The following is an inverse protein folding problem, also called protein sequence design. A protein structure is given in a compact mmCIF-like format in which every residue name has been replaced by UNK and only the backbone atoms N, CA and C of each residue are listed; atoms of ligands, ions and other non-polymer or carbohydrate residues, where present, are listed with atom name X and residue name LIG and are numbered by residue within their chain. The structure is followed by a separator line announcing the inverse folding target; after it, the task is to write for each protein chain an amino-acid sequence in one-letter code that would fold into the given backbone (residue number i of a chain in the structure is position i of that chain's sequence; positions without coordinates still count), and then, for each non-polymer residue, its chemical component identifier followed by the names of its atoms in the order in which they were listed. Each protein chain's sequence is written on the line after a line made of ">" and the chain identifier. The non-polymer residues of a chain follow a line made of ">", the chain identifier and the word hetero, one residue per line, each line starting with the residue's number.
data_IF_860260335558
#
_entry.id   IF_860260335558
#
_cell.length_a   1.000
_cell.length_b   1.000
_cell.length_c   1.000
_cell.angle_alpha   90.00
_cell.angle_beta   90.00
_cell.angle_gamma   90.00
#
_symmetry.space_group_name_H-M   'P 1'
#
loop_
_entity.id
_entity.type
_entity.pdbx_description
1 polymer ?
#
# COMPACT_ATOMS: atom_id res chain seq x y z
N UNK A 1 -13.49 -12.16 -29.31
CA UNK A 1 -12.22 -11.39 -29.04
C UNK A 1 -12.21 -10.90 -27.61
N UNK A 2 -11.13 -11.85 -26.48
CA UNK A 2 -10.98 -10.90 -25.67
C UNK A 2 -10.71 -10.04 -25.41
N UNK A 3 -10.99 -9.31 -24.45
CA UNK A 3 -10.41 -7.77 -24.41
C UNK A 3 -9.33 -7.91 -23.70
N UNK A 4 -8.21 -6.87 -24.08
CA UNK A 4 -6.88 -6.20 -23.83
C UNK A 4 -6.92 -5.81 -23.00
N UNK A 5 -5.83 -5.79 -21.77
CA UNK A 5 -5.45 -4.55 -21.01
C UNK A 5 -3.84 -4.42 -20.99
N UNK A 6 -3.45 -3.19 -21.05
CA UNK A 6 -2.16 -3.11 -20.71
C UNK A 6 -2.29 -2.35 -19.24
N UNK A 7 -1.06 -3.03 -18.27
CA UNK A 7 -1.05 -2.99 -16.79
C UNK A 7 0.45 -2.10 -17.27
N UNK A 8 0.45 -0.78 -16.57
CA UNK A 8 1.74 -0.62 -16.48
C UNK A 8 2.36 0.37 -14.71
N UNK A 9 3.40 -0.27 -14.50
CA UNK A 9 4.09 0.54 -13.40
C UNK A 9 5.77 0.30 -13.78
N UNK A 10 6.21 0.90 -12.72
CA UNK A 10 7.76 0.94 -13.14
C UNK A 10 8.39 0.25 -12.82
N UNK A 11 8.40 -1.18 -11.47
CA UNK A 11 8.70 -2.31 -11.35
C UNK A 11 7.80 -3.07 -10.75
N UNK A 12 8.47 -4.42 -10.27
CA UNK A 12 7.48 -5.11 -9.65
C UNK A 12 8.09 -5.92 -8.07
N UNK A 13 9.00 -4.62 -7.59
CA UNK A 13 9.86 -5.07 -6.63
C UNK A 13 8.64 -5.30 -5.48
N UNK A 14 8.77 -5.37 -4.64
CA UNK A 14 7.97 -5.99 -3.65
C UNK A 14 7.48 -4.65 -2.43
N UNK A 15 6.34 -3.82 -2.54
CA UNK A 15 6.30 -2.51 -2.59
C UNK A 15 4.44 -3.11 -2.57
N UNK A 16 3.07 -2.27 -1.58
CA UNK A 16 2.29 -1.88 -1.72
C UNK A 16 1.36 -2.07 -3.22
N UNK A 17 2.04 -1.33 -4.27
CA UNK A 17 1.33 -0.66 -5.24
C UNK A 17 1.47 -2.07 -6.46
N UNK A 18 2.62 -2.38 -5.97
CA UNK A 18 3.55 -3.48 -6.77
C UNK A 18 2.46 -5.02 -6.36
N UNK A 19 2.18 -5.61 -5.66
CA UNK A 19 1.25 -6.09 -5.06
C UNK A 19 0.15 -6.03 -4.95
N UNK A 20 -0.61 -4.61 -5.12
CA UNK A 20 -2.04 -4.73 -6.16
C UNK A 20 -1.67 -4.70 -7.44
N UNK A 21 -0.68 -4.63 -8.23
CA UNK A 21 -0.37 -5.04 -9.61
C UNK A 21 -0.49 -6.64 -9.98
N UNK A 22 0.18 -7.21 -9.32
CA UNK A 22 0.53 -8.58 -9.17
C UNK A 22 -0.95 -9.23 -8.96
N UNK A 23 -1.93 -8.57 -7.88
CA UNK A 23 -3.05 -9.44 -7.70
C UNK A 23 -4.09 -9.57 -8.78
N UNK A 24 -4.23 -7.72 -9.59
CA UNK A 24 -4.97 -7.92 -10.65
C UNK A 24 -4.72 -8.26 -11.83
N UNK A 25 -3.51 -8.12 -12.10
CA UNK A 25 -2.79 -8.86 -13.27
C UNK A 25 -3.52 -10.63 -13.15
N UNK A 26 -3.14 -11.29 -12.42
CA UNK A 26 -3.32 -12.49 -11.69
C UNK A 26 -4.97 -12.73 -11.96
N UNK A 27 -5.89 -12.00 -11.23
CA UNK A 27 -6.92 -11.98 -11.33
C UNK A 27 -7.43 -12.09 -12.83
N UNK A 28 -6.99 -10.97 -13.32
CA UNK A 28 -7.49 -10.74 -14.81
C UNK A 28 -7.22 -12.02 -15.81
N UNK A 29 -6.11 -12.14 -16.14
CA UNK A 29 -5.70 -13.82 -16.46
C UNK A 29 -6.45 -14.56 -16.27
N UNK A 30 -6.89 -14.95 -15.09
CA UNK A 30 -7.87 -16.00 -14.72
C UNK A 30 -8.94 -15.69 -15.27
N UNK A 31 -9.47 -14.55 -15.11
CA UNK A 31 -11.32 -14.19 -16.00
C UNK A 31 -10.83 -14.33 -17.46
N UNK A 32 -9.96 -14.61 -18.16
CA UNK A 32 -9.86 -14.98 -19.44
C UNK A 32 -9.82 -13.21 -20.66
N UNK A 33 -8.62 -12.12 -19.48
CA UNK A 33 -8.52 -11.34 -20.43
C UNK A 33 -7.29 -11.43 -20.88
N UNK A 34 -6.58 -11.01 -22.12
CA UNK A 34 -5.31 -10.47 -22.48
C UNK A 34 -5.04 -9.45 -21.45
N UNK A 35 -3.85 -9.83 -20.91
CA UNK A 35 -3.22 -9.13 -20.08
C UNK A 35 -1.39 -8.52 -20.46
N UNK A 36 -1.28 -7.95 -20.53
CA UNK A 36 0.31 -7.40 -20.92
C UNK A 36 0.72 -6.32 -19.55
N UNK A 37 1.85 -6.90 -18.81
CA UNK A 37 1.81 -6.10 -18.25
C UNK A 37 3.72 -5.66 -18.42
N UNK A 38 3.59 -4.20 -18.22
CA UNK A 38 4.64 -3.39 -18.72
C UNK A 38 5.21 -2.62 -17.60
N UNK A 39 6.65 -2.80 -17.66
CA UNK A 39 7.88 -2.14 -16.69
C UNK A 39 9.19 -1.18 -17.23
N UNK A 40 9.66 -0.31 -16.72
CA UNK A 40 10.38 0.44 -16.87
C UNK A 40 11.48 -0.34 -17.45
N UNK A 41 12.23 -1.59 -16.38
CA UNK A 41 13.51 -2.12 -16.66
C UNK A 41 13.28 -3.30 -16.15
N UNK A 42 14.20 -4.39 -16.81
CA UNK A 42 14.37 -5.54 -16.39
C UNK A 42 15.39 -5.66 -14.73
N UNK A 43 14.83 -6.14 -14.16
CA UNK A 43 15.40 -6.45 -12.53
C UNK A 43 16.57 -7.31 -12.33
N UNK A 44 17.73 -7.04 -12.33
CA UNK A 44 19.11 -7.61 -11.85
C UNK A 44 18.46 -8.59 -10.58
N UNK A 45 17.89 -8.55 -9.97
CA UNK A 45 17.50 -9.29 -8.74
C UNK A 45 15.76 -9.87 -8.46
N UNK A 46 15.69 -10.65 -9.25
CA UNK A 46 14.12 -11.37 -9.57
C UNK A 46 13.53 -11.80 -8.22
N UNK A 47 14.66 -12.42 -7.01
CA UNK A 47 13.73 -12.56 -5.93
C UNK A 47 13.48 -11.52 -4.65
N UNK A 48 13.49 -9.97 -5.51
CA UNK A 48 13.20 -9.08 -4.95
C UNK A 48 11.44 -8.60 -5.41
N UNK A 49 11.10 -9.71 -6.63
CA UNK A 49 9.72 -9.22 -7.61
C UNK A 49 8.81 -10.22 -6.67
N UNK A 50 7.19 -9.52 -6.79
CA UNK A 50 6.34 -10.67 -6.82
C UNK A 50 6.41 -11.37 -8.16
N UNK A 51 6.32 -12.90 -7.80
CA UNK A 51 5.86 -13.99 -8.77
C UNK A 51 4.92 -13.67 -9.20
N UNK A 52 4.56 -14.06 -10.89
CA UNK A 52 3.51 -13.52 -11.81
C UNK A 52 3.33 -14.89 -12.34
N UNK A 53 2.33 -15.35 -13.25
CA UNK A 53 1.85 -16.14 -13.93
C UNK A 53 2.41 -16.45 -15.23
N UNK A 54 2.99 -17.35 -15.83
CA UNK A 54 4.05 -17.35 -16.89
C UNK A 54 2.46 -17.01 -18.38
N UNK A 55 1.29 -17.15 -17.83
CA UNK A 55 0.19 -16.30 -18.53
C UNK A 55 -0.32 -15.18 -19.04
N UNK A 56 0.74 -14.30 -17.89
CA UNK A 56 1.05 -12.76 -18.16
C UNK A 56 2.03 -12.55 -18.98
N UNK A 57 1.90 -12.07 -20.27
CA UNK A 57 3.08 -11.38 -20.75
C UNK A 57 3.58 -10.04 -20.44
N UNK A 58 4.89 -10.15 -20.33
CA UNK A 58 5.54 -9.02 -19.34
C UNK A 58 6.54 -8.32 -20.68
N UNK A 59 6.47 -7.20 -20.21
CA UNK A 59 7.39 -6.43 -21.52
C UNK A 59 8.15 -5.51 -20.93
N UNK A 60 9.69 -5.26 -20.99
CA UNK A 60 10.34 -3.82 -20.01
C UNK A 60 10.36 -2.98 -21.06
N UNK A 61 10.96 -1.96 -20.76
CA UNK A 61 10.82 -0.58 -21.86
C UNK A 61 12.29 -0.22 -21.94
N UNK A 62 12.93 -0.86 -20.90
CA UNK A 62 14.75 -0.76 -21.12
C UNK A 62 15.19 -1.70 -20.35
N UNK A 63 16.16 -2.31 -20.73
CA UNK A 63 17.12 -3.37 -20.41
C UNK A 63 17.57 -3.10 -18.90
N UNK A 64 18.24 -1.58 -19.24
CA UNK A 64 18.95 -1.52 -17.65
C UNK A 64 18.44 0.00 -17.36
N UNK A 65 18.58 0.34 -16.66
CA UNK A 65 18.02 1.44 -15.65
C UNK A 65 19.39 2.75 -15.80
N UNK A 66 20.38 2.61 -16.90
CA UNK A 66 21.84 3.71 -16.39
C UNK A 66 21.24 5.03 -17.50
N UNK A 67 21.93 5.88 -17.60
CA UNK A 67 21.87 7.23 -17.89
C UNK A 67 21.02 8.75 -17.46
N UNK A 68 21.34 9.87 -18.20
CA UNK A 68 20.61 10.85 -18.26
C UNK A 68 18.41 10.46 -18.11
N UNK A 69 18.16 11.49 -16.33
CA UNK A 69 17.02 10.87 -16.05
C UNK A 69 15.43 11.46 -17.35
N UNK A 70 16.38 12.67 -18.15
CA UNK A 70 15.29 13.13 -19.13
C UNK A 70 15.29 12.65 -20.27
N UNK A 71 16.32 11.84 -20.61
CA UNK A 71 16.62 10.97 -22.00
C UNK A 71 16.18 9.60 -21.76
N UNK A 72 16.21 9.09 -20.64
CA UNK A 72 15.48 7.86 -19.70
C UNK A 72 13.57 8.19 -19.89
N UNK A 73 13.10 9.04 -19.56
CA UNK A 73 11.52 9.26 -19.88
C UNK A 73 11.17 9.95 -21.00
N UNK A 74 11.62 10.08 -22.08
CA UNK A 74 12.00 10.35 -23.58
C UNK A 74 11.76 8.89 -24.12
N UNK A 75 12.92 8.49 -23.61
CA UNK A 75 13.01 6.83 -24.44
C UNK A 75 11.82 6.20 -24.29
N UNK A 76 11.17 6.27 -22.63
CA UNK A 76 10.36 5.19 -22.57
C UNK A 76 9.34 5.62 -22.43
N UNK A 77 8.51 6.75 -22.77
CA UNK A 77 7.52 7.62 -23.59
C UNK A 77 7.46 7.18 -24.37
N UNK A 78 8.71 6.82 -25.82
CA UNK A 78 8.14 6.51 -27.36
C UNK A 78 8.11 5.18 -27.21
N UNK A 79 8.30 4.10 -26.21
CA UNK A 79 8.66 2.85 -26.41
C UNK A 79 7.81 2.32 -26.03
N UNK A 80 6.89 2.74 -24.82
CA UNK A 80 5.57 2.47 -24.06
C UNK A 80 4.25 3.35 -25.23
N UNK A 81 4.13 4.29 -26.05
CA UNK A 81 3.82 4.65 -27.14
C UNK A 81 3.92 3.72 -28.34
N UNK A 82 4.62 3.33 -28.84
CA UNK A 82 5.20 2.45 -29.70
C UNK A 82 4.33 0.48 -28.79
N UNK A 83 4.48 0.36 -28.72
CA UNK A 83 4.18 -0.93 -27.55
C UNK A 83 2.92 -0.79 -27.60
N UNK A 84 1.99 0.75 -27.34
CA UNK A 84 0.13 0.52 -26.91
C UNK A 84 0.02 0.62 -28.72
N UNK A 85 0.26 0.92 -29.39
CA UNK A 85 0.01 1.14 -30.67
C UNK A 85 -0.23 0.07 -31.64
N UNK A 86 0.88 -0.85 -31.29
CA UNK A 86 0.66 -2.17 -31.99
C UNK A 86 -0.27 -3.33 -31.19
N UNK A 87 -0.27 -2.92 -29.70
CA UNK A 87 -0.49 -4.04 -29.00
C UNK A 87 -2.47 -3.96 -29.28
N UNK A 88 -2.81 -2.47 -29.13
CA UNK A 88 -3.87 -1.80 -29.51
C UNK A 88 -5.21 -2.08 -28.22
N UNK A 89 -4.82 -2.31 -27.10
CA UNK A 89 -5.46 -2.39 -26.24
C UNK A 89 -6.67 -1.84 -25.85
N UNK A 90 -7.97 -2.38 -24.94
CA UNK A 90 -9.17 -1.82 -25.05
C UNK A 90 -8.75 -1.21 -23.85
N UNK A 91 -7.96 -1.34 -22.79
CA UNK A 91 -7.62 -0.08 -21.96
C UNK A 91 -5.96 -0.55 -21.77
N UNK A 92 -5.61 0.49 -20.81
CA UNK A 92 -3.91 1.08 -20.11
C UNK A 92 -4.47 1.53 -19.10
N UNK A 93 -3.63 1.28 -18.36
CA UNK A 93 -3.89 1.00 -16.67
C UNK A 93 -2.70 1.24 -15.79
N UNK A 94 -2.41 2.24 -15.34
CA UNK A 94 -1.16 2.57 -14.62
C UNK A 94 -1.09 3.01 -13.03
N UNK A 95 -0.06 2.30 -12.09
CA UNK A 95 -0.09 2.84 -10.95
C UNK A 95 0.94 3.63 -10.81
N UNK A 96 1.20 4.63 -9.65
CA UNK A 96 1.88 5.28 -9.16
C UNK A 96 2.44 6.85 -10.13
N UNK A 97 2.69 7.75 -9.60
CA UNK A 97 3.06 8.98 -10.30
C UNK A 97 3.86 9.40 -11.55
N UNK A 98 5.03 8.27 -11.34
CA UNK A 98 5.62 8.69 -12.72
C UNK A 98 5.15 8.04 -13.65
N UNK A 99 4.98 6.66 -13.32
CA UNK A 99 4.18 6.09 -14.46
C UNK A 99 2.69 6.65 -15.34
N UNK A 100 2.41 7.04 -14.05
CA UNK A 100 1.24 7.86 -14.55
C UNK A 100 1.17 8.69 -15.31
N UNK A 101 2.31 9.73 -15.87
CA UNK A 101 2.54 11.02 -16.67
C UNK A 101 3.41 10.43 -17.90
N UNK A 102 4.20 8.90 -17.43
CA UNK A 102 4.41 8.74 -19.02
C UNK A 102 3.12 8.38 -19.99
N UNK A 103 2.29 7.43 -18.92
CA UNK A 103 1.46 6.68 -19.67
C UNK A 103 0.42 7.80 -20.72
N UNK A 104 0.29 8.48 -20.27
CA UNK A 104 -0.54 9.49 -20.26
C UNK A 104 -0.12 10.30 -21.26
N UNK A 105 1.12 10.36 -21.22
CA UNK A 105 1.75 11.33 -22.44
C UNK A 105 2.26 10.34 -23.83
N UNK A 106 2.05 8.88 -23.24
CA UNK A 106 2.49 8.61 -24.23
C UNK A 106 1.34 7.64 -25.26
N UNK A 107 0.44 8.08 -24.74
CA UNK A 107 -1.32 7.76 -25.18
C UNK A 107 -1.87 8.67 -25.87
N UNK A 108 -1.22 9.37 -25.72
CA UNK A 108 -2.19 11.19 -26.52
C UNK A 108 -2.23 10.78 -28.26
N UNK A 109 -3.82 10.77 -28.41
CA UNK A 109 -4.49 10.40 -29.81
C UNK A 109 -4.13 8.91 -30.02
N UNK A 110 -4.07 7.77 -29.14
CA UNK A 110 -4.55 6.61 -28.89
C UNK A 110 -5.47 6.36 -28.77
N UNK A 111 -6.74 5.96 -29.45
CA UNK A 111 -8.12 5.00 -28.51
C UNK A 111 -8.45 4.37 -27.17
N UNK A 112 -7.32 3.59 -26.67
CA UNK A 112 -7.56 2.91 -26.02
C UNK A 112 -8.12 3.97 -24.41
N UNK A 113 -8.42 2.98 -23.93
CA UNK A 113 -9.20 4.20 -22.18
C UNK A 113 -8.06 4.00 -21.54
N UNK A 114 -8.08 5.18 -21.10
CA UNK A 114 -6.92 5.45 -20.35
C UNK A 114 -7.20 6.09 -18.48
N UNK A 115 -6.46 5.03 -17.86
CA UNK A 115 -7.06 4.47 -16.24
C UNK A 115 -5.59 4.93 -15.87
N UNK A 116 -5.75 5.95 -14.52
CA UNK A 116 -4.68 6.14 -13.84
C UNK A 116 -5.24 5.62 -12.25
N UNK A 117 -4.14 5.40 -11.91
CA UNK A 117 -4.43 4.86 -10.14
C UNK A 117 -3.26 5.95 -9.27
N UNK A 118 -3.45 6.52 -8.36
CA UNK A 118 -2.77 7.41 -7.06
C UNK A 118 -3.12 6.34 -5.96
N UNK A 119 -2.03 5.81 -5.45
CA UNK A 119 -1.87 4.79 -4.40
C UNK A 119 -1.49 5.25 -3.31
N UNK A 120 -0.71 6.96 -3.19
CA UNK A 120 -0.21 7.05 -2.19
C UNK A 120 -0.88 8.46 -1.52
N UNK A 121 -0.50 8.73 -0.89
CA UNK A 121 -0.73 10.63 -0.96
C UNK A 121 -0.19 11.43 -2.07
N UNK A 122 -0.82 12.27 -2.62
CA UNK A 122 -0.80 12.95 -4.02
C UNK A 122 0.14 14.33 -3.13
N UNK A 123 -0.07 14.40 -2.58
CA UNK A 123 1.08 16.13 -2.16
C UNK A 123 2.80 15.32 -1.86
N UNK A 124 2.80 13.90 -1.75
CA UNK A 124 4.25 13.11 -1.09
C UNK A 124 4.20 13.06 -2.77
N UNK A 125 3.44 12.67 -3.89
CA UNK A 125 3.57 11.95 -4.72
C UNK A 125 3.92 12.71 -6.11
N UNK A 126 2.97 13.90 -6.41
CA UNK A 126 2.99 14.80 -7.21
C UNK A 126 3.69 16.32 -7.03
N UNK A 127 3.35 16.41 -5.42
CA UNK A 127 4.07 17.81 -4.79
C UNK A 127 2.37 18.41 -4.05
N UNK A 128 3.11 19.49 -2.88
CA UNK A 128 2.20 20.30 -2.50
C UNK A 128 1.94 21.56 -3.11
N UNK A 129 3.16 22.16 -3.72
CA UNK A 129 2.96 23.58 -4.56
C UNK A 129 1.53 23.39 -5.54
N UNK A 130 1.15 24.67 -5.79
CA UNK A 130 -0.31 25.22 -6.18
C UNK A 130 0.41 24.92 -7.70
N UNK A 131 1.42 25.42 -8.36
CA UNK A 131 1.97 24.95 -9.60
C UNK A 131 2.12 23.44 -10.20
N UNK A 132 2.50 22.86 -9.14
CA UNK A 132 2.65 21.06 -8.91
C UNK A 132 0.89 20.48 -9.00
N UNK A 133 0.13 21.40 -8.56
CA UNK A 133 -1.11 20.73 -8.39
C UNK A 133 -1.35 20.96 -9.96
N UNK A 134 -1.14 22.19 -10.12
CA UNK A 134 -1.84 22.54 -11.82
C UNK A 134 -1.61 22.06 -12.77
N UNK A 135 0.31 21.58 -13.41
CA UNK A 135 0.26 20.69 -13.65
C UNK A 135 0.22 19.46 -13.90
N UNK A 136 -0.23 18.68 -12.49
CA UNK A 136 -0.84 17.38 -12.04
C UNK A 136 -1.86 17.18 -12.85
N UNK A 137 -2.77 18.44 -12.00
CA UNK A 137 -4.36 18.19 -12.59
C UNK A 137 -4.40 18.36 -14.35
N UNK A 138 -3.55 18.72 -15.25
CA UNK A 138 -3.61 19.66 -16.96
C UNK A 138 -3.33 18.23 -17.22
N UNK A 139 -2.17 17.55 -17.08
CA UNK A 139 -1.25 16.07 -17.31
C UNK A 139 -2.89 14.87 -17.01
N UNK A 140 -3.56 14.54 -16.02
CA UNK A 140 -4.47 14.24 -15.61
C UNK A 140 -6.10 14.17 -16.39
N UNK A 141 -6.12 15.32 -16.80
CA UNK A 141 -7.32 15.69 -17.77
C UNK A 141 -6.97 14.73 -19.21
N UNK A 142 -5.96 14.06 -19.36
CA UNK A 142 -5.47 13.30 -20.67
C UNK A 142 -5.99 11.64 -19.99
N UNK A 143 -6.53 11.27 -19.13
CA UNK A 143 -7.20 10.64 -18.90
C UNK A 143 -8.72 10.82 -18.82
N UNK A 144 -9.18 8.98 -19.46
CA UNK A 144 -10.73 8.70 -19.05
C UNK A 144 -11.33 8.33 -18.18
N UNK A 145 -10.20 7.81 -16.95
CA UNK A 145 -10.73 7.32 -15.54
C UNK A 145 -9.46 7.38 -14.53
N UNK A 146 -10.23 7.58 -13.13
CA UNK A 146 -9.26 7.32 -12.25
C UNK A 146 -9.88 6.72 -11.01
N UNK A 147 -8.88 5.75 -10.39
CA UNK A 147 -9.01 5.37 -9.46
C UNK A 147 -7.76 5.88 -7.87
N UNK A 148 -8.55 6.33 -7.09
CA UNK A 148 -8.51 6.60 -5.53
C UNK A 148 -8.04 5.60 -4.40
N UNK A 149 -7.69 5.74 -3.62
CA UNK A 149 -7.51 4.54 -2.62
C UNK A 149 -8.56 5.49 -1.29
N UNK A 150 -8.54 6.41 -1.19
CA UNK A 150 -8.70 7.42 -0.20
C UNK A 150 -10.03 8.80 -0.71
N UNK A 151 -10.88 9.15 0.34
CA UNK A 151 -11.92 10.47 -0.45
C UNK A 151 -10.59 11.66 -0.33
N UNK A 152 -10.01 11.47 0.28
CA UNK A 152 -8.92 12.70 0.98
C UNK A 152 -8.17 12.70 -0.17
N UNK A 153 -7.39 11.34 -0.84
CA UNK A 153 -6.50 11.81 -2.04
C UNK A 153 -6.91 12.14 -3.31
N UNK A 154 -8.39 11.94 -3.31
CA UNK A 154 -9.34 12.72 -4.46
C UNK A 154 -9.16 14.11 -4.20
N UNK A 155 -9.86 14.77 -3.47
CA UNK A 155 -9.69 16.14 -3.27
C UNK A 155 -8.37 16.82 -3.74
N UNK A 156 -7.25 16.25 -3.79
CA UNK A 156 -5.75 16.78 -4.42
C UNK A 156 -6.27 17.53 -6.03
N UNK A 157 -7.24 16.81 -6.35
CA UNK A 157 -7.67 17.04 -8.42
C UNK A 157 -8.79 17.89 -7.97
N UNK A 158 -8.80 18.50 -9.45
CA UNK A 158 -10.12 19.41 -9.50
C UNK A 158 -11.59 18.37 -9.74
N UNK A 159 -12.11 19.06 -9.50
CA UNK A 159 -13.99 18.70 -9.78
C UNK A 159 -14.18 17.65 -10.61
N UNK A 160 -13.87 18.14 -12.01
CA UNK A 160 -13.77 17.53 -13.09
C UNK A 160 -13.47 15.69 -13.10
N UNK A 161 -11.72 15.85 -12.51
CA UNK A 161 -11.21 14.30 -11.94
C UNK A 161 -11.89 13.83 -10.90
N UNK A 162 -12.63 14.54 -9.78
CA UNK A 162 -13.12 13.98 -8.74
C UNK A 162 -14.17 13.17 -9.30
N UNK A 163 -15.13 13.84 -10.22
CA UNK A 163 -16.89 13.38 -10.65
C UNK A 163 -16.70 12.08 -11.28
N UNK A 164 -15.29 11.86 -12.11
CA UNK A 164 -15.32 10.64 -13.19
C UNK A 164 -13.91 9.55 -12.47
N UNK A 165 -14.15 9.56 -10.84
CA UNK A 165 -13.31 9.00 -10.56
C UNK A 165 -13.63 7.58 -9.35
N UNK A 166 -13.45 6.48 -9.52
CA UNK A 166 -13.66 5.47 -8.33
C UNK A 166 -12.70 5.44 -7.15
N UNK A 167 -13.63 4.96 -6.05
CA UNK A 167 -12.32 4.68 -4.38
C UNK A 167 -12.39 3.22 -4.48
N UNK A 168 -11.36 2.46 -5.12
CA UNK A 168 -11.16 1.17 -4.87
C UNK A 168 -9.82 1.10 -4.06
N UNK A 169 -10.52 0.02 -3.15
CA UNK A 169 -9.37 -0.22 -2.27
C UNK A 169 -8.37 -1.36 -2.45
N UNK A 170 -7.55 -1.40 -1.66
CA UNK A 170 -6.47 -2.75 -1.36
C UNK A 170 -7.46 -4.12 -1.58
N UNK A 171 -6.98 -5.16 -2.00
CA UNK A 171 -7.40 -6.23 -1.57
C UNK A 171 -6.62 -6.84 -0.22
N UNK A 172 -6.87 -7.71 0.32
CA UNK A 172 -6.26 -8.44 1.62
C UNK A 172 -6.22 -10.26 0.83
N UNK A 173 -5.19 -10.72 0.87
CA UNK A 173 -5.45 -11.94 0.80
C UNK A 173 -5.98 -13.16 1.96
N UNK A 174 -6.50 -13.88 1.36
CA UNK A 174 -7.48 -14.64 1.85
C UNK A 174 -6.65 -15.58 3.07
N UNK A 175 -5.48 -16.07 3.11
CA UNK A 175 -4.56 -16.47 4.03
C UNK A 175 -4.51 -15.71 5.68
N UNK A 176 -5.03 -14.45 5.58
CA UNK A 176 -4.92 -13.88 6.81
C UNK A 176 -6.77 -13.66 7.07
N UNK A 177 -7.40 -13.92 6.65
CA UNK A 177 -8.89 -13.78 6.86
C UNK A 177 -8.68 -15.64 7.63
N UNK A 178 -7.88 -16.73 7.30
CA UNK A 178 -8.13 -17.96 7.70
C UNK A 178 -6.97 -17.86 8.85
N UNK A 179 -6.14 -17.16 9.49
CA UNK A 179 -5.65 -17.50 10.50
C UNK A 179 -5.83 -18.21 11.38
N UNK A 180 -5.64 -19.48 12.44
CA UNK A 180 -5.89 -19.54 13.68
C UNK A 180 -5.85 -18.93 14.72
N UNK A 181 -7.15 -18.65 15.57
CA UNK A 181 -7.01 -18.29 16.68
C UNK A 181 -6.26 -18.92 17.73
N UNK A 182 -5.19 -17.45 18.19
CA UNK A 182 -4.47 -17.92 19.49
C UNK A 182 -5.27 -17.69 20.30
N UNK A 183 -4.78 -18.52 21.45
CA UNK A 183 -6.07 -17.86 22.75
C UNK A 183 -4.85 -17.16 23.67
N UNK A 184 -3.60 -17.88 23.97
CA UNK A 184 -2.55 -16.78 24.18
C UNK A 184 -1.50 -15.92 23.70
N UNK A 185 -2.21 -15.49 23.06
CA UNK A 185 -1.66 -13.67 22.39
C UNK A 185 -0.54 -13.03 23.19
N UNK A 186 0.47 -12.71 22.43
CA UNK A 186 1.21 -12.33 23.24
C UNK A 186 1.83 -11.00 22.50
N UNK A 187 3.10 -10.09 23.06
CA UNK A 187 3.19 -9.24 22.26
C UNK A 187 2.50 -8.38 21.62
N UNK A 188 2.77 -6.91 21.53
CA UNK A 188 2.79 -5.83 20.41
C UNK A 188 3.34 -5.69 19.15
N UNK A 189 3.23 -5.88 18.14
CA UNK A 189 3.50 -5.94 16.60
C UNK A 189 3.25 -4.55 15.65
N UNK A 190 4.46 -4.47 15.03
CA UNK A 190 4.27 -3.76 13.80
C UNK A 190 5.15 -4.46 12.88
N UNK A 191 4.77 -4.25 11.11
CA UNK A 191 5.07 -4.69 10.35
C UNK A 191 5.38 -3.54 9.13
N UNK A 192 6.59 -3.45 8.74
CA UNK A 192 6.64 -2.52 7.42
C UNK A 192 8.17 -1.92 7.91
N UNK A 193 8.43 -1.22 6.30
CA UNK A 193 10.06 -0.59 5.80
C UNK A 193 10.11 -0.15 7.14
N UNK A 194 11.31 0.25 7.79
CA UNK A 194 12.45 0.89 8.32
C UNK A 194 12.72 2.13 7.82
N UNK A 195 11.64 2.87 7.55
CA UNK A 195 11.73 4.04 6.78
C UNK A 195 11.31 5.16 7.29
N UNK A 196 11.44 6.60 7.19
CA UNK A 196 11.03 7.63 7.86
C UNK A 196 9.32 7.80 7.68
N UNK A 197 9.24 7.14 6.37
CA UNK A 197 7.10 7.18 6.54
C UNK A 197 6.47 6.66 7.54
N UNK A 198 7.36 5.55 7.87
CA UNK A 198 6.44 4.62 8.71
C UNK A 198 6.74 4.61 10.51
N UNK A 199 7.71 6.17 11.02
CA UNK A 199 8.00 6.59 12.06
C UNK A 199 8.08 5.51 13.18
N UNK A 200 8.40 4.12 12.86
CA UNK A 200 8.75 3.58 14.27
C UNK A 200 9.70 4.08 15.21
N UNK A 201 9.90 5.30 15.39
CA UNK A 201 10.83 5.87 16.21
C UNK A 201 9.50 6.58 17.47
N UNK A 202 8.45 6.80 16.63
CA UNK A 202 7.43 7.23 17.35
C UNK A 202 6.76 5.97 18.16
N UNK A 203 6.90 5.03 17.73
CA UNK A 203 6.51 3.98 18.51
C UNK A 203 7.61 3.65 19.47
N UNK A 204 8.61 3.33 19.21
CA UNK A 204 9.59 3.46 20.26
C UNK A 204 9.35 3.87 21.41
N UNK A 205 9.30 5.68 21.11
CA UNK A 205 9.02 6.40 22.28
C UNK A 205 7.51 6.39 23.32
N UNK A 206 6.42 5.31 22.31
CA UNK A 206 5.27 5.07 23.27
C UNK A 206 5.73 3.76 24.16
N UNK A 207 6.43 2.52 22.87
CA UNK A 207 6.86 1.82 23.65
C UNK A 207 7.72 1.81 25.47
N UNK A 208 8.30 2.98 25.09
CA UNK A 208 8.99 3.37 27.10
C UNK A 208 7.99 3.67 27.41
N UNK A 209 7.29 4.20 27.60
CA UNK A 209 5.95 4.69 28.55
C UNK A 209 4.94 3.41 28.59
N UNK A 210 5.01 2.59 27.59
CA UNK A 210 4.33 1.38 27.90
C UNK A 210 5.04 0.17 28.93
N UNK A 211 6.45 0.23 29.06
CA UNK A 211 7.23 -0.48 29.56
C UNK A 211 7.36 -0.09 30.99
N UNK A 212 6.41 1.10 31.55
CA UNK A 212 6.47 1.31 33.21
C UNK A 212 5.15 0.55 33.50
N UNK A 213 4.10 0.62 33.22
CA UNK A 213 2.97 -0.10 33.77
C UNK A 213 2.75 -1.54 33.14
N UNK A 214 3.60 -1.86 32.19
CA UNK A 214 3.26 -2.94 31.62
C UNK A 214 4.60 -3.97 31.21
N UNK A 215 5.62 -4.22 31.82
CA UNK A 215 6.92 -4.80 31.88
C UNK A 215 7.38 -6.02 31.35
N UNK A 216 5.54 -6.71 31.49
CA UNK A 216 6.21 -8.01 30.57
C UNK A 216 5.64 -7.76 29.07
N UNK A 217 5.84 -6.91 28.72
CA UNK A 217 5.32 -6.70 26.97
C UNK A 217 6.50 -6.60 26.40
N UNK A 218 6.40 -7.33 25.21
CA UNK A 218 7.16 -7.11 24.45
C UNK A 218 6.77 -6.24 22.97
N UNK A 219 7.99 -5.51 22.33
CA UNK A 219 7.67 -5.40 21.00
C UNK A 219 8.31 -6.18 20.04
N UNK A 220 7.51 -6.17 18.68
CA UNK A 220 7.86 -7.19 17.80
C UNK A 220 8.08 -6.47 16.50
N UNK A 221 9.28 -6.12 15.94
CA UNK A 221 9.18 -5.04 14.34
C UNK A 221 9.39 -5.75 13.40
N UNK A 222 9.09 -6.10 12.43
CA UNK A 222 8.89 -7.24 11.33
C UNK A 222 8.89 -5.80 10.08
N UNK A 223 10.55 -6.39 9.29
CA UNK A 223 11.07 -5.52 8.10
C UNK A 223 11.71 -4.77 8.23
N UNK A 224 12.44 -4.46 6.80
CA UNK A 224 13.82 -3.84 6.71
C UNK A 224 13.86 -2.74 6.05
N UNK A 225 14.80 -1.76 6.23
CA UNK A 225 15.42 -1.07 5.59
C UNK A 225 16.61 0.24 6.36
N UNK A 226 16.82 1.36 6.04
CA UNK A 226 17.93 2.58 6.27
C UNK A 226 17.52 2.67 7.64
N UNK A 227 16.75 2.56 8.39
CA UNK A 227 16.91 3.27 9.43
C UNK A 227 16.94 2.30 10.65
N UNK A 228 17.17 0.88 10.37
CA UNK A 228 17.27 -0.15 11.12
C UNK A 228 18.32 -0.05 12.36
N UNK A 229 19.59 0.41 11.98
CA UNK A 229 20.43 0.71 12.71
C UNK A 229 20.47 2.14 14.20
N UNK A 230 19.46 2.96 13.11
CA UNK A 230 18.92 4.03 14.28
C UNK A 230 18.20 3.53 15.21
N UNK A 231 16.84 2.95 14.95
CA UNK A 231 16.03 2.58 15.62
C UNK A 231 16.55 1.81 16.86
N UNK A 232 17.55 0.90 16.47
CA UNK A 232 18.08 -0.06 17.50
C UNK A 232 19.10 0.65 18.70
N UNK A 233 19.96 1.60 17.87
CA UNK A 233 20.65 2.81 18.92
C UNK A 233 19.28 3.31 19.75
N UNK A 234 18.62 3.74 18.87
CA UNK A 234 17.25 4.43 19.96
C UNK A 234 16.51 3.77 20.93
N UNK A 235 16.66 2.41 21.02
CA UNK A 235 15.70 1.34 21.86
C UNK A 235 16.65 1.19 22.95
N UNK A 236 18.17 1.34 22.40
CA UNK A 236 19.34 1.35 23.25
C UNK A 236 19.29 2.35 24.25
N UNK A 237 19.39 4.04 24.11
CA UNK A 237 19.37 4.92 24.86
C UNK A 237 18.12 5.20 25.55
N UNK A 238 16.79 4.54 25.75
CA UNK A 238 15.87 4.11 26.03
C UNK A 238 15.50 3.33 27.16
N UNK A 239 16.64 2.14 27.20
CA UNK A 239 16.76 1.40 28.17
C UNK A 239 15.49 -0.02 28.12
N UNK A 240 15.00 0.25 26.49
CA UNK A 240 14.07 -0.87 26.66
C UNK A 240 14.55 -1.94 24.86
N UNK A 241 15.76 -2.00 24.65
CA UNK A 241 16.31 -2.96 23.99
C UNK A 241 16.18 -4.36 23.83
N UNK A 242 15.99 -4.43 25.37
CA UNK A 242 15.78 -6.44 25.47
C UNK A 242 14.30 -6.42 25.61
N UNK A 243 13.80 -5.60 25.07
CA UNK A 243 12.20 -5.60 25.07
C UNK A 243 11.18 -5.64 23.64
N UNK A 244 12.81 -4.70 22.54
CA UNK A 244 12.19 -4.52 21.17
C UNK A 244 13.13 -5.36 20.74
N UNK A 245 12.44 -6.82 19.36
CA UNK A 245 12.55 -7.70 18.92
C UNK A 245 12.77 -7.06 17.38
N UNK A 246 13.79 -6.81 16.53
CA UNK A 246 13.74 -6.45 14.97
C UNK A 246 13.96 -7.81 14.68
N UNK A 247 13.16 -8.54 13.45
CA UNK A 247 12.89 -9.76 13.34
C UNK A 247 13.07 -9.36 11.29
N UNK A 248 13.20 -8.47 10.97
CA UNK A 248 13.92 -8.47 9.65
C UNK A 248 12.16 -8.68 8.51
N UNK A 249 12.58 -9.24 7.66
CA UNK A 249 11.13 -9.80 6.58
C UNK A 249 10.58 -10.68 6.82
N UNK A 250 9.57 -11.56 7.04
CA UNK A 250 9.12 -12.62 7.17
C UNK A 250 7.74 -13.32 6.14
N UNK A 251 8.50 -14.46 5.50
CA UNK A 251 7.66 -14.70 4.38
C UNK A 251 5.73 -15.18 5.04
N UNK A 252 5.82 -15.50 6.45
CA UNK A 252 4.46 -15.88 6.84
C UNK A 252 3.58 -14.88 7.91
N UNK A 253 4.10 -13.70 7.69
CA UNK A 253 3.27 -12.71 8.13
C UNK A 253 2.21 -12.92 8.52
N UNK A 254 1.10 -13.42 8.54
CA UNK A 254 0.21 -13.86 8.92
C UNK A 254 -0.07 -14.45 10.13
N UNK A 255 0.95 -15.57 10.33
CA UNK A 255 1.17 -16.33 11.26
C UNK A 255 1.79 -15.99 12.72
N UNK A 256 2.41 -15.28 12.31
CA UNK A 256 3.16 -13.74 13.60
C UNK A 256 2.13 -12.74 13.78
N UNK A 257 1.00 -12.38 12.86
CA UNK A 257 0.14 -11.35 13.46
C UNK A 257 -0.76 -12.18 14.44
N UNK A 258 -0.95 -13.22 13.99
CA UNK A 258 -2.13 -13.98 15.11
C UNK A 258 -1.77 -14.38 15.92
N UNK A 259 -0.64 -14.21 16.64
CA UNK A 259 -0.16 -14.38 17.59
C UNK A 259 0.21 -12.70 18.91
N UNK A 260 0.04 -12.15 17.71
CA UNK A 260 0.09 -11.10 18.94
C UNK A 260 -0.98 -10.43 19.28
N UNK A 261 -0.86 -9.32 20.11
CA UNK A 261 -2.13 -8.94 21.18
C UNK A 261 -2.70 -7.52 20.29
N UNK A 262 -1.75 -6.82 19.75
CA UNK A 262 -2.10 -5.21 19.15
C UNK A 262 -1.04 -5.28 18.18
N UNK A 263 -1.84 -5.22 17.26
CA UNK A 263 -0.88 -4.17 16.08
C UNK A 263 -1.08 -2.91 15.74
N UNK A 264 0.02 -1.83 15.64
CA UNK A 264 0.63 -0.67 15.97
C UNK A 264 0.85 -0.45 14.42
N UNK A 265 0.26 0.86 13.60
CA UNK A 265 0.95 1.20 13.08
C UNK A 265 0.96 3.39 13.50
N UNK A 266 2.55 3.57 13.05
CA UNK A 266 2.91 4.97 13.40
C UNK A 266 3.21 5.61 12.43
N UNK A 267 2.99 5.25 11.24
CA UNK A 267 2.82 6.04 10.04
C UNK A 267 2.88 7.65 10.07
N UNK A 268 3.63 8.70 9.46
CA UNK A 268 3.28 9.89 9.23
C UNK A 268 1.91 10.31 7.96
N UNK A 269 2.04 9.48 6.92
CA UNK A 269 1.47 9.39 6.01
C UNK A 269 1.32 8.05 5.43
N UNK A 270 -0.22 7.91 4.38
CA UNK A 270 -0.23 6.53 4.25
C UNK A 270 -1.71 6.66 2.75
N UNK A 271 -1.61 6.04 2.03
CA UNK A 271 -2.91 5.75 0.95
C UNK A 271 -3.43 4.93 1.39
N UNK A 272 -3.23 3.98 1.17
CA UNK A 272 -3.82 2.10 1.97
C UNK A 272 -3.04 1.47 2.86
N UNK A 273 -3.29 1.34 3.69
CA UNK A 273 -1.65 0.61 4.48
C UNK A 273 -2.31 -0.96 4.81
N UNK A 274 -1.35 -1.35 3.97
CA UNK A 274 -1.72 -2.89 3.98
C UNK A 274 -1.79 -3.62 5.18
N UNK A 275 -0.64 -3.41 5.79
CA UNK A 275 -0.55 -4.33 6.87
C UNK A 275 -1.38 -4.02 7.88
N UNK A 276 -1.66 -2.71 8.15
CA UNK A 276 -3.17 -2.86 9.22
C UNK A 276 -4.45 -3.37 8.91
N UNK A 277 -4.76 -3.26 7.08
CA UNK A 277 -5.63 -4.24 6.63
C UNK A 277 -5.72 -5.38 6.77
N UNK A 278 -4.52 -6.08 6.74
CA UNK A 278 -3.72 -7.57 6.80
C UNK A 278 -3.76 -7.79 8.94
N UNK A 279 -3.74 -6.98 9.61
CA UNK A 279 -3.52 -6.88 11.10
C UNK A 279 -5.20 -7.14 11.07
N UNK A 280 -6.20 -6.26 10.76
CA UNK A 280 -7.58 -6.23 11.21
C UNK A 280 -8.25 -7.91 10.42
N UNK A 281 -7.76 -8.15 8.83
CA UNK A 281 -8.12 -9.32 8.24
C UNK A 281 -8.03 -10.40 9.49
N UNK A 282 -7.01 -10.40 10.21
CA UNK A 282 -6.56 -11.64 11.28
C UNK A 282 -6.91 -11.45 12.17
N UNK A 283 -7.64 -10.48 12.36
CA UNK A 283 -8.66 -10.50 13.92
C UNK A 283 -7.79 -9.92 14.87
N UNK A 284 -6.77 -8.68 14.65
CA UNK A 284 -6.25 -8.45 15.72
C UNK A 284 -6.47 -6.86 16.20
N UNK A 285 -6.72 -6.33 16.99
CA UNK A 285 -7.10 -4.93 17.71
C UNK A 285 -5.76 -4.20 17.34
N UNK A 286 -6.32 -3.59 16.42
CA UNK A 286 -5.22 -2.15 15.98
C UNK A 286 -5.04 -0.80 16.23
N UNK A 287 -4.03 -0.64 16.56
CA UNK A 287 -3.95 0.69 17.51
C UNK A 287 -2.80 1.61 15.79
N UNK A 288 -3.35 2.90 15.31
CA UNK A 288 -2.50 3.86 14.26
C UNK A 288 -2.88 4.89 14.48
N UNK A 289 -2.10 5.74 14.01
CA UNK A 289 -1.93 6.62 13.65
C UNK A 289 -3.08 7.51 12.36
N UNK A 290 -3.76 8.50 12.87
CA UNK A 290 -4.89 9.16 11.87
C UNK A 290 -3.61 9.82 11.07
N UNK A 291 -2.83 9.52 10.52
CA UNK A 291 -1.96 9.81 9.36
C UNK A 291 -2.72 10.34 7.78
N UNK A 292 -2.42 11.55 6.85
CA UNK A 292 -2.51 12.00 6.24
C UNK A 292 -2.29 10.65 5.32
N UNK A 293 -2.98 10.66 4.16
CA UNK A 293 -4.13 10.72 3.17
C UNK A 293 -5.41 9.94 3.95
N UNK A 294 -5.92 9.63 5.01
CA UNK A 294 -7.11 9.36 5.85
C UNK A 294 -6.91 7.89 5.52
N UNK A 295 -6.01 7.10 5.29
CA UNK A 295 -6.37 5.42 5.06
C UNK A 295 -6.73 4.84 5.83
N UNK A 296 -6.21 5.05 7.26
CA UNK A 296 -6.23 4.21 8.61
C UNK A 296 -7.81 4.72 8.85
N UNK A 297 -8.07 6.06 8.97
CA UNK A 297 -9.73 6.38 9.08
C UNK A 297 -11.11 5.75 8.10
N UNK A 298 -10.65 5.42 7.16
CA UNK A 298 -11.47 4.76 6.00
C UNK A 298 -11.84 3.02 6.32
N UNK A 299 -10.44 2.62 7.53
CA UNK A 299 -10.00 1.19 7.82
C UNK A 299 -11.30 1.07 8.97
N UNK A 300 -10.41 1.62 9.94
CA UNK A 300 -10.96 2.08 11.63
C UNK A 300 -11.85 2.87 11.29
N UNK A 301 -13.80 2.85 11.51
CA UNK A 301 -14.48 3.45 11.21
C UNK A 301 -14.91 3.97 12.70
N UNK A 302 -14.37 3.72 14.11
CA UNK A 302 -15.00 3.94 15.05
C UNK A 302 -13.91 2.65 16.37
N UNK A 303 -14.12 3.02 17.66
CA UNK A 303 -13.43 2.56 18.82
C UNK A 303 -13.55 0.80 18.81
N UNK A 304 -14.21 0.36 18.46
CA UNK A 304 -14.38 -1.08 18.51
C UNK A 304 -13.97 -2.06 17.39
N UNK A 305 -13.18 -1.47 16.56
CA UNK A 305 -12.75 -1.97 15.20
C UNK A 305 -11.08 -1.76 15.52
N UNK A 306 -10.91 -0.43 16.82
CA UNK A 306 -9.26 -0.20 16.50
C UNK A 306 -9.38 0.95 17.21
N UNK A 307 -8.16 1.81 16.84
CA UNK A 307 -8.23 2.91 18.19
C UNK A 307 -7.31 4.47 17.22
N UNK A 308 -7.93 5.14 16.91
CA UNK A 308 -6.92 6.20 15.95
C UNK A 308 -6.35 7.10 16.92
N UNK A 309 -5.27 7.86 16.66
CA UNK A 309 -4.78 8.75 17.48
C UNK A 309 -3.91 9.63 16.51
N UNK A 310 -3.47 10.96 17.05
CA UNK A 310 -2.92 12.23 16.09
C UNK A 310 -1.55 11.27 15.61
N UNK A 311 -0.85 11.96 14.84
CA UNK A 311 0.08 12.04 13.88
C UNK A 311 1.55 12.49 15.28
N UNK A 312 2.50 11.93 15.47
CA UNK A 312 3.74 12.41 16.14
C UNK A 312 3.17 12.76 17.92
N UNK A 313 2.49 11.89 18.04
CA UNK A 313 1.99 12.10 19.73
C UNK A 313 2.31 11.32 20.34
N UNK A 314 3.15 10.54 21.00
CA UNK A 314 4.00 9.55 21.46
C UNK A 314 2.99 9.04 22.65
N UNK A 315 2.52 10.15 23.17
CA UNK A 315 1.77 10.02 24.58
C UNK A 315 0.29 9.65 24.56
N UNK A 316 -0.17 10.18 23.31
CA UNK A 316 -1.76 9.65 22.98
C UNK A 316 -1.69 7.81 22.11
N UNK A 317 -0.72 7.97 21.80
CA UNK A 317 0.02 6.27 20.78
C UNK A 317 0.16 5.48 22.11
N UNK A 318 0.45 5.90 23.32
CA UNK A 318 1.07 5.04 24.18
C UNK A 318 -0.23 4.79 25.03
N UNK A 319 -1.13 5.89 25.42
CA UNK A 319 -2.21 5.62 25.86
C UNK A 319 -3.30 4.53 25.16
N UNK A 320 -3.51 4.62 23.82
CA UNK A 320 -4.01 4.06 23.58
C UNK A 320 -4.11 2.04 23.54
N UNK A 321 -2.15 2.45 23.49
CA UNK A 321 -2.34 0.83 23.45
C UNK A 321 -1.80 0.56 24.40
N UNK A 322 -2.00 1.12 25.71
CA UNK A 322 -2.39 0.58 27.25
C UNK A 322 -4.29 0.95 27.24
N UNK A 323 -4.94 1.54 26.62
CA UNK A 323 -6.21 1.10 26.86
C UNK A 323 -6.86 -0.08 26.18
N UNK A 324 -6.04 -0.76 25.26
CA UNK A 324 -6.48 -1.86 24.24
C UNK A 324 -6.16 -3.04 25.17
N UNK A 325 -4.85 -2.53 25.92
CA UNK A 325 -4.17 -3.98 27.00
C UNK A 325 -5.17 -4.31 27.70
N UNK A 326 -5.69 -2.85 28.62
CA UNK A 326 -6.57 -3.20 29.67
C UNK A 326 -8.00 -3.83 29.52
N UNK A 327 -8.22 -3.98 28.03
CA UNK A 327 -9.33 -3.90 27.60
C UNK A 327 -9.71 -5.45 27.14
N UNK A 328 -11.32 -5.95 26.38
CA UNK A 328 -11.18 -7.27 25.39
C UNK A 328 -10.11 -6.94 24.31
N UNK A 329 -8.80 -6.66 24.27
CA UNK A 329 -8.50 -6.92 22.49
C UNK A 329 -8.74 -8.15 21.61
N UNK A 330 -9.23 -9.27 22.07
CA UNK A 330 -10.18 -9.90 21.23
C UNK A 330 -11.42 -9.76 20.56
N UNK A 331 -12.42 -9.16 21.18
CA UNK A 331 -13.37 -8.46 20.87
C UNK A 331 -13.18 -7.44 20.12
N UNK A 332 -11.92 -6.43 20.06
CA UNK A 332 -11.84 -5.56 19.16
C UNK A 332 -10.97 -6.15 17.90
N UNK A 333 -11.01 -6.88 17.68
CA UNK A 333 -9.79 -7.82 16.82
C UNK A 333 -10.55 -8.29 15.76
N UNK A 334 -11.74 -9.72 16.94
CA UNK A 334 -13.42 -9.80 16.16
C UNK A 334 -13.55 -8.65 15.03
N UNK A 335 -14.43 -7.76 15.71
CA UNK A 335 -14.80 -6.51 14.88
C UNK A 335 -14.08 -5.68 13.92
N UNK A 336 -12.52 -5.56 14.26
CA UNK A 336 -11.56 -5.41 13.33
C UNK A 336 -11.38 -6.25 12.27
N UNK A 337 -11.59 -8.05 12.15
CA UNK A 337 -12.18 -8.84 10.75
C UNK A 337 -13.64 -8.83 10.31
N UNK A 338 -14.56 -8.29 11.07
CA UNK A 338 -15.60 -8.44 10.43
C UNK A 338 -15.60 -7.08 9.52
N UNK A 339 -15.08 -6.24 10.02
CA UNK A 339 -15.12 -4.85 9.09
C UNK A 339 -14.19 -4.93 7.94
N UNK A 340 -12.96 -5.63 8.01
CA UNK A 340 -11.84 -6.13 7.00
C UNK A 340 -12.76 -7.04 5.93
N UNK A 341 -14.04 -7.62 6.05
CA UNK A 341 -14.30 -8.81 5.48
C UNK A 341 -14.95 -8.22 3.55
N UNK A 342 -15.31 -6.74 3.71
CA UNK A 342 -15.31 -5.63 2.50
C UNK A 342 -14.15 -5.75 1.81
N UNK A 343 -12.65 -6.03 2.00
CA UNK A 343 -11.63 -5.72 1.49
C UNK A 343 -11.01 -7.18 1.07
N UNK A 344 -11.30 -8.43 0.79
CA UNK A 344 -11.26 -9.66 0.05
C UNK A 344 -10.84 -8.99 -1.04
N UNK A 345 -9.92 -10.01 -1.51
CA UNK A 345 -9.48 -10.10 -3.10
C UNK A 345 -10.23 -10.56 -3.84
N UNK A 346 -11.54 -10.83 -3.85
CA UNK A 346 -12.90 -11.22 -4.48
C UNK A 346 -13.52 -10.09 -4.87
N UNK A 347 -14.03 -9.61 -3.89
CA UNK A 347 -14.67 -8.56 -4.13
C UNK A 347 -13.95 -7.28 -4.89
N UNK A 348 -12.50 -6.96 -4.47
CA UNK A 348 -11.65 -5.72 -4.75
C UNK A 348 -11.62 -6.34 -6.08
N UNK A 349 -11.40 -7.41 -6.60
CA UNK A 349 -10.75 -7.37 -8.00
C UNK A 349 -12.12 -7.19 -8.92
N UNK A 350 -13.34 -7.70 -9.03
CA UNK A 350 -14.71 -7.58 -9.08
C UNK A 350 -14.60 -6.40 -9.39
N UNK A 351 -14.25 -4.96 -8.06
CA UNK A 351 -14.64 -3.96 -8.72
C UNK A 351 -13.79 -3.18 -9.61
N UNK A 352 -12.50 -3.82 -9.73
CA UNK A 352 -11.21 -3.55 -10.78
C UNK A 352 -12.19 -3.93 -12.13
N UNK A 353 -11.66 -5.14 -12.27
CA UNK A 353 -12.87 -5.21 -13.54
C UNK A 353 -13.69 -4.66 -14.22
N UNK A 354 -14.69 -4.49 -13.16
CA UNK A 354 -16.15 -3.65 -13.81
C UNK A 354 -15.40 -2.31 -13.98
N UNK A 355 -14.50 -1.46 -13.38
CA UNK A 355 -14.40 0.03 -13.35
C UNK A 355 -12.87 -0.49 -15.04
N UNK A 356 -12.58 -1.34 -15.16
CA UNK A 356 -11.62 -1.29 -16.54
C UNK A 356 -12.80 -1.86 -17.65
N UNK A 357 -13.46 -2.10 -17.73
CA UNK A 357 -13.81 -2.79 -19.35
C UNK A 357 -15.43 -1.83 -18.90
N UNK A 358 -16.74 -2.16 -17.83
CA UNK A 358 -18.01 -1.62 -18.27
C UNK A 358 -17.82 0.06 -17.33
#
# INVERSE_FOLDING_TARGET
>A
MKKKVVLYIDTMYRGGAQRVMSVLAEYLVNSDYDVLLINDFESNVKSNEYRLSPKIHRVYLQKENKGNIVIKNIKRINELRRIIRMEKPDTVLSFLGRPNFRMLLSTIGIKSRKIVSVRNDPNKEYGSSFIKKVITNLIFLLADGYVFQTPDARKYFIKKIQNNSKIIFNPVDEKFYNTKIVENKKNIITVGRLEKQKNQKLLLDAFELITKEFPNENLIIYGEGTLEKELKDCAMKKNIFEKVFFKGNVSNVENELSKAKIFVLSSDYEGMPNALMEAMASGIACVSTDCPCGGPRLLIENDEQGILVPCNDSKKLSNAIKNVLNSDYNRIGKNAKIRAMCFKTQTIMKQWEDYLFY
#
